data_IF_771812224059
#
_entry.id   IF_771812224059
#
_cell.length_a   1.000
_cell.length_b   1.000
_cell.length_c   1.000
_cell.angle_alpha   90.00
_cell.angle_beta   90.00
_cell.angle_gamma   90.00
#
_symmetry.space_group_name_H-M   'P 1'
#
loop_
_entity.id
_entity.type
_entity.pdbx_description
1 polymer ?
#
# COMPACT_ATOMS: atom_id res chain seq x y z
N UNK A 1 5.02 5.60 -20.29
CA UNK A 1 3.89 4.73 -19.88
C UNK A 1 3.38 5.03 -18.36
N UNK A 2 2.61 5.09 -17.75
CA UNK A 2 2.77 5.56 -15.90
C UNK A 2 2.89 3.88 -15.37
N UNK A 3 3.66 3.88 -14.58
CA UNK A 3 3.47 2.50 -13.70
C UNK A 3 3.31 2.79 -12.33
N UNK A 4 2.17 2.06 -11.80
CA UNK A 4 1.42 1.78 -10.72
C UNK A 4 2.93 0.89 -9.88
N UNK A 5 3.25 1.11 -8.29
CA UNK A 5 4.42 0.25 -7.93
C UNK A 5 3.43 0.03 -6.29
N UNK A 6 2.64 -1.05 -6.05
CA UNK A 6 2.24 -1.26 -4.56
C UNK A 6 3.25 -2.53 -4.12
N UNK A 7 4.13 -1.30 -3.29
CA UNK A 7 5.50 -2.02 -2.40
C UNK A 7 4.54 -2.29 -0.99
N UNK A 8 5.51 -3.46 -0.94
CA UNK A 8 4.90 -4.25 0.83
C UNK A 8 6.16 -4.93 0.97
N UNK A 9 6.53 -5.41 2.81
CA UNK A 9 6.58 -5.91 3.07
C UNK A 9 6.00 -7.02 4.00
N UNK A 10 6.99 -8.18 4.23
CA UNK A 10 5.85 -9.52 4.45
C UNK A 10 6.45 -10.18 5.06
N UNK A 11 6.61 -10.86 6.66
CA UNK A 11 7.50 -11.75 7.22
C UNK A 11 6.28 -13.29 7.12
N UNK A 12 5.06 -12.91 7.05
CA UNK A 12 4.39 -14.46 6.84
C UNK A 12 3.40 -14.38 5.87
N UNK A 13 3.67 -13.64 4.61
CA UNK A 13 2.77 -13.61 3.29
C UNK A 13 1.65 -12.96 3.44
N UNK A 14 0.86 -12.26 4.20
CA UNK A 14 -0.48 -12.30 4.60
C UNK A 14 -0.09 -10.79 3.89
N UNK A 15 0.70 -9.87 4.04
CA UNK A 15 1.11 -8.16 3.14
C UNK A 15 1.09 -8.35 1.58
N UNK A 16 1.53 -9.35 1.32
CA UNK A 16 1.76 -10.33 -0.13
C UNK A 16 0.09 -9.98 -0.60
N UNK A 17 -0.66 -10.76 -0.13
CA UNK A 17 -1.90 -10.91 -0.57
C UNK A 17 -2.72 -9.94 -0.56
N UNK A 18 -2.29 -8.85 0.15
CA UNK A 18 -3.07 -7.59 0.26
C UNK A 18 -3.16 -6.98 -0.48
N UNK A 19 -1.60 -6.63 -0.88
CA UNK A 19 -1.06 -5.56 -2.38
C UNK A 19 -1.32 -6.33 -3.97
N UNK A 20 -1.44 -7.90 -3.48
CA UNK A 20 -1.92 -8.39 -4.93
C UNK A 20 -3.50 -7.99 -4.84
N UNK A 21 -3.92 -8.10 -3.75
CA UNK A 21 -5.34 -7.61 -3.95
C UNK A 21 -6.16 -5.83 -4.88
N UNK A 22 -4.85 -5.10 -3.73
CA UNK A 22 -5.11 -3.73 -4.38
C UNK A 22 -4.04 -3.52 -5.72
N UNK A 23 -3.43 -4.16 -5.88
CA UNK A 23 -3.11 -3.96 -7.13
C UNK A 23 -4.07 -4.90 -8.61
N UNK A 24 -4.69 -5.84 -8.11
CA UNK A 24 -5.99 -5.89 -9.33
C UNK A 24 -6.88 -5.56 -9.46
N UNK A 25 -7.29 -4.12 -8.52
CA UNK A 25 -8.50 -3.14 -8.37
C UNK A 25 -7.57 -2.27 -9.65
N UNK A 26 -6.47 -2.02 -9.89
CA UNK A 26 -6.02 -1.28 -11.20
C UNK A 26 -6.42 -2.33 -12.43
N UNK A 27 -8.06 -2.44 -12.46
CA UNK A 27 -7.84 -3.00 -13.68
C UNK A 27 -8.29 -2.21 -15.77
N UNK A 28 -6.71 -1.27 -15.68
CA UNK A 28 -6.86 -0.84 -16.60
C UNK A 28 -5.16 -0.27 -17.01
N UNK A 29 -4.87 0.43 -18.06
CA UNK A 29 -3.36 1.63 -18.26
C UNK A 29 -3.41 2.63 -17.42
N UNK A 30 -2.46 2.74 -16.61
CA UNK A 30 -1.42 1.67 -16.23
C UNK A 30 -1.68 0.80 -14.93
N UNK A 31 -1.55 -0.77 -15.33
CA UNK A 31 -1.63 -1.54 -14.68
C UNK A 31 -0.47 -1.60 -12.99
N UNK A 32 -0.75 -2.00 -12.33
CA UNK A 32 -0.24 -2.08 -10.89
C UNK A 32 0.48 -3.27 -10.77
N UNK A 33 1.49 -3.26 -10.22
CA UNK A 33 2.76 -4.50 -9.08
C UNK A 33 2.53 -4.60 -8.30
N UNK A 34 2.29 -5.51 -7.81
CA UNK A 34 2.53 -5.77 -6.11
C UNK A 34 4.09 -6.54 -6.13
N UNK A 35 4.74 -5.26 -5.56
CA UNK A 35 6.70 -5.99 -5.45
C UNK A 35 6.43 -5.76 -3.76
N UNK A 36 7.42 -6.51 -3.38
CA UNK A 36 8.04 -7.17 -2.01
C UNK A 36 9.46 -5.96 -2.06
N UNK A 37 9.17 -5.45 -1.22
CA UNK A 37 10.97 -4.48 -0.40
C UNK A 37 11.67 -6.13 -0.07
N UNK A 38 13.19 -5.98 -0.74
CA UNK A 38 13.76 -7.14 -0.53
C UNK A 38 13.97 -7.36 1.08
N UNK A 39 14.00 -8.27 1.40
CA UNK A 39 13.40 -9.68 2.88
C UNK A 39 14.41 -8.69 4.14
N UNK A 40 15.69 -8.29 3.54
CA UNK A 40 16.61 -7.77 4.03
C UNK A 40 16.38 -6.41 4.39
N UNK A 41 15.62 -5.34 4.13
CA UNK A 41 15.13 -4.27 4.38
C UNK A 41 13.46 -4.28 4.88
N UNK A 42 13.37 -3.15 6.21
CA UNK A 42 12.45 -3.14 6.32
C UNK A 42 11.97 -2.00 6.16
N UNK A 43 10.15 -1.88 6.23
CA UNK A 43 9.79 -0.22 5.64
C UNK A 43 10.19 1.05 5.60
N UNK A 44 10.49 1.25 7.39
CA UNK A 44 11.48 2.21 7.28
C UNK A 44 12.72 2.49 6.81
N UNK A 45 13.48 1.51 6.62
CA UNK A 45 15.02 1.58 6.36
C UNK A 45 14.77 2.09 4.75
N UNK A 46 13.43 1.45 3.91
CA UNK A 46 13.61 1.40 2.68
C UNK A 46 12.81 3.11 2.30
N UNK A 47 12.17 3.08 3.04
CA UNK A 47 11.42 5.09 2.90
C UNK A 47 12.60 6.07 3.35
N UNK A 48 13.63 5.47 4.18
CA UNK A 48 15.25 6.57 4.65
C UNK A 48 15.63 6.64 2.91
N UNK A 49 15.71 5.57 2.51
CA UNK A 49 16.43 5.49 1.03
C UNK A 49 16.31 6.07 -0.10
N UNK A 50 14.51 6.41 -0.32
CA UNK A 50 13.83 6.69 -1.15
C UNK A 50 14.44 8.13 -1.92
N UNK A 51 14.70 7.95 -3.40
CA UNK A 51 14.81 9.44 -3.72
C UNK A 51 14.10 10.31 -3.70
N UNK A 52 13.92 11.61 -3.44
CA UNK A 52 13.12 12.46 -3.24
C UNK A 52 12.27 12.53 -4.38
N UNK A 53 11.05 12.63 -4.09
CA UNK A 53 9.82 12.63 -5.16
C UNK A 53 9.85 13.61 -6.28
N UNK A 54 9.37 13.38 -7.39
CA UNK A 54 9.03 14.60 -8.45
C UNK A 54 7.94 15.32 -8.09
N UNK A 55 7.88 16.81 -8.35
CA UNK A 55 6.33 17.00 -8.09
C UNK A 55 5.43 16.27 -8.78
N UNK A 56 4.40 16.25 -8.11
CA UNK A 56 3.29 15.74 -8.32
C UNK A 56 3.29 14.42 -8.33
N UNK A 57 4.34 13.26 -7.94
CA UNK A 57 4.43 12.33 -7.99
C UNK A 57 2.91 12.00 -6.74
N UNK A 58 2.55 10.61 -7.07
CA UNK A 58 1.20 10.46 -6.01
C UNK A 58 1.89 9.15 -5.27
N UNK A 59 1.38 9.39 -4.02
CA UNK A 59 1.45 7.78 -2.90
C UNK A 59 0.13 8.13 -2.38
N UNK A 60 -0.30 6.55 -2.24
CA UNK A 60 -1.01 5.97 -1.14
C UNK A 60 -0.67 4.82 0.29
N UNK A 61 -0.54 5.19 1.51
CA UNK A 61 -0.25 4.35 2.35
C UNK A 61 -1.49 2.94 2.96
N UNK A 62 -0.70 1.59 2.71
CA UNK A 62 -1.54 0.40 3.68
C UNK A 62 -0.89 0.12 4.48
N UNK A 63 -0.96 -1.14 5.71
CA UNK A 63 -0.76 -1.95 7.09
C UNK A 63 -1.91 -2.74 6.54
N UNK A 64 -1.19 -4.02 7.69
CA UNK A 64 -2.03 -5.57 8.29
C UNK A 64 -1.96 -5.28 9.20
N UNK A 65 -2.94 -5.72 10.01
CA UNK A 65 -3.57 -5.64 11.16
C UNK A 65 -3.71 -7.60 11.40
N UNK A 66 -3.31 -8.38 12.62
CA UNK A 66 -3.91 -9.24 13.03
C UNK A 66 -5.43 -8.53 14.15
N UNK A 67 -6.49 -9.70 14.30
CA UNK A 67 -7.57 -9.01 15.51
C UNK A 67 -6.78 -8.91 16.98
N UNK A 68 -7.33 -7.68 17.13
CA UNK A 68 -6.58 -6.74 18.26
C UNK A 68 -6.70 -5.45 18.57
N UNK A 69 -6.19 -4.63 19.21
CA UNK A 69 -7.03 -3.07 19.75
C UNK A 69 -6.29 -2.25 18.36
N UNK A 70 -7.23 -2.03 17.83
CA UNK A 70 -6.61 -1.16 16.90
C UNK A 70 -5.77 0.45 17.38
N UNK A 71 -5.70 0.49 18.47
CA UNK A 71 -4.79 1.74 19.15
C UNK A 71 -3.21 1.16 18.74
N UNK A 72 -2.48 -0.01 18.72
CA UNK A 72 -1.84 -0.55 18.91
C UNK A 72 -1.63 -0.90 16.97
N UNK A 73 -2.21 -0.97 16.12
CA UNK A 73 -2.49 -1.81 14.83
C UNK A 73 -2.23 -0.36 13.52
N UNK A 74 -2.36 0.59 13.96
CA UNK A 74 -2.49 1.74 13.07
C UNK A 74 -1.05 2.61 13.09
N UNK A 75 -0.46 2.15 13.65
CA UNK A 75 1.45 2.94 13.16
C UNK A 75 1.92 2.62 12.19
N UNK A 76 2.14 1.89 11.63
CA UNK A 76 3.18 1.34 10.59
C UNK A 76 1.93 2.55 9.47
N UNK A 77 1.07 2.39 9.14
CA UNK A 77 0.49 3.04 8.39
C UNK A 77 1.15 4.69 8.30
N UNK A 78 0.66 5.20 9.25
CA UNK A 78 1.16 6.50 9.95
C UNK A 78 2.85 6.86 9.55
N UNK A 79 3.64 6.23 10.06
CA UNK A 79 5.03 5.89 10.03
C UNK A 79 5.74 6.27 8.30
N UNK A 80 4.69 5.40 7.58
CA UNK A 80 4.53 5.28 6.09
C UNK A 80 4.24 6.58 4.89
N UNK A 81 3.07 6.99 5.62
CA UNK A 81 2.29 8.23 4.96
C UNK A 81 3.48 9.68 5.89
N UNK A 82 4.16 9.84 7.20
CA UNK A 82 5.26 10.70 7.26
C UNK A 82 6.21 10.43 6.18
N UNK A 83 6.67 8.81 6.19
CA UNK A 83 8.61 9.10 5.33
C UNK A 83 7.75 9.36 4.05
N UNK A 84 6.74 8.74 3.31
CA UNK A 84 6.29 9.26 1.57
C UNK A 84 6.34 10.75 1.99
N UNK A 85 5.51 11.80 2.74
CA UNK A 85 5.70 12.95 2.68
C UNK A 85 6.87 13.75 2.88
N UNK A 86 7.65 13.25 3.90
CA UNK A 86 8.97 13.67 3.92
C UNK A 86 9.99 13.35 2.42
N UNK A 87 10.15 12.34 1.80
CA UNK A 87 10.20 12.35 0.45
C UNK A 87 9.38 12.97 -0.55
N UNK A 88 8.46 13.87 -0.41
CA UNK A 88 7.98 14.96 -1.22
C UNK A 88 6.89 14.29 -2.27
N UNK A 89 6.12 12.93 -1.59
CA UNK A 89 4.93 12.32 -2.38
C UNK A 89 3.72 13.08 -2.39
N UNK A 90 2.91 13.45 -3.08
CA UNK A 90 1.15 14.12 -2.65
C UNK A 90 0.59 12.58 -2.43
N UNK A 91 -0.05 12.59 -1.15
CA UNK A 91 -0.94 11.29 -0.39
C UNK A 91 -2.09 11.70 -1.18
N UNK A 92 -2.68 10.71 -1.94
CA UNK A 92 -3.87 10.86 -2.35
C UNK A 92 -4.71 10.84 -1.70
N UNK A 93 -4.63 9.54 -0.74
CA UNK A 93 -5.82 8.95 0.41
C UNK A 93 -5.19 8.81 1.19
N UNK A 94 -6.25 8.84 2.55
CA UNK A 94 -6.20 8.68 3.98
C UNK A 94 -5.75 6.73 3.59
N UNK A 95 -4.63 6.51 5.04
CA UNK A 95 -4.13 5.53 4.92
C UNK A 95 -4.96 4.44 5.55
N UNK A 96 -5.09 3.11 4.49
CA UNK A 96 -5.83 1.90 5.18
C UNK A 96 -5.46 1.03 5.69
N UNK A 97 -5.84 -0.26 6.44
CA UNK A 97 -5.81 -1.29 7.42
C UNK A 97 -6.26 -2.33 7.11
N UNK A 98 -5.72 -2.99 6.28
CA UNK A 98 -6.40 -4.85 6.24
C UNK A 98 -6.25 -5.73 7.18
N UNK A 99 -7.72 -6.53 7.69
CA UNK A 99 -7.60 -7.48 8.39
C UNK A 99 -7.04 -8.89 7.93
N UNK A 100 -6.30 -9.02 8.54
CA UNK A 100 -5.62 -10.83 8.46
C UNK A 100 -5.10 -11.51 9.41
N UNK A 101 -5.22 -12.97 9.23
CA UNK A 101 -5.20 -13.71 10.17
C UNK A 101 -3.83 -14.32 10.83
N UNK A 102 -3.42 -15.50 11.36
CA UNK A 102 -2.49 -15.75 11.72
C UNK A 102 -1.30 -16.70 10.62
N UNK A 103 -2.25 -17.29 10.06
CA UNK A 103 -1.93 -17.73 8.82
C UNK A 103 -2.14 -17.04 7.92
N UNK A 104 -1.26 -17.80 6.45
CA UNK A 104 -0.89 -17.33 5.23
C UNK A 104 -2.61 -16.64 4.41
N UNK A 105 -3.76 -16.34 5.14
CA UNK A 105 -5.23 -15.68 4.88
C UNK A 105 -5.84 -14.81 4.93
N UNK A 106 -5.87 -14.46 4.17
CA UNK A 106 -7.22 -12.81 3.96
C UNK A 106 -8.17 -13.39 3.83
N UNK A 107 -9.84 -12.43 4.32
CA UNK A 107 -10.77 -13.14 4.20
C UNK A 107 -11.18 -12.63 3.08
N UNK A 108 -12.14 -13.13 2.10
CA UNK A 108 -12.96 -13.05 0.65
C UNK A 108 -13.35 -11.08 0.86
N UNK A 109 -14.21 -11.39 1.83
CA UNK A 109 -14.57 -9.83 2.11
C UNK A 109 -13.31 -8.85 1.72
N UNK A 110 -12.21 -8.93 2.90
CA UNK A 110 -10.71 -8.04 3.26
C UNK A 110 -10.33 -7.54 1.56
N UNK A 111 -10.20 -9.28 0.86
CA UNK A 111 -9.68 -9.18 -0.57
C UNK A 111 -10.22 -8.39 -1.51
N UNK A 112 -11.89 -8.23 -1.50
CA UNK A 112 -12.82 -7.16 -2.41
C UNK A 112 -12.76 -5.91 -1.70
N UNK A 113 -11.86 -5.71 -0.71
CA UNK A 113 -12.12 -4.52 -0.01
C UNK A 113 -10.88 -3.73 -0.23
N UNK A 114 -9.38 -4.69 -0.59
CA UNK A 114 -8.39 -4.17 -0.86
C UNK A 114 -8.70 -4.18 -2.53
N UNK A 115 -9.15 -4.91 -3.24
CA UNK A 115 -9.42 -4.48 -4.73
C UNK A 115 -10.37 -3.14 -4.81
N UNK A 116 -11.42 -3.09 -3.97
CA UNK A 116 -11.92 -1.56 -4.44
C UNK A 116 -11.53 -0.66 -4.05
N UNK A 117 -10.58 -0.84 -3.20
CA UNK A 117 -9.33 0.70 -2.78
C UNK A 117 -8.74 1.03 -3.34
N UNK A 118 -7.76 -0.15 -4.04
CA UNK A 118 -7.47 -0.01 -5.63
C UNK A 118 -7.71 0.79 -7.21
N UNK A 119 -9.00 0.13 -7.02
CA UNK A 119 -9.95 1.31 -7.81
C UNK A 119 -10.24 2.24 -7.68
N UNK A 120 -10.62 2.59 -6.24
CA UNK A 120 -11.03 4.05 -5.66
C UNK A 120 -9.20 4.92 -5.91
N UNK A 121 -8.21 3.89 -5.99
CA UNK A 121 -6.65 4.79 -6.05
C UNK A 121 -6.69 4.83 -7.39
N UNK A 122 -6.87 4.12 -8.44
CA UNK A 122 -6.90 4.60 -9.90
C UNK A 122 -7.73 5.30 -10.27
N UNK A 123 -8.92 5.94 -9.53
CA UNK A 123 -9.70 6.53 -10.10
C UNK A 123 -9.48 8.20 -9.71
N UNK A 124 -8.62 8.84 -8.37
CA UNK A 124 -7.57 9.69 -8.21
C UNK A 124 -6.74 10.00 -8.67
N UNK A 125 -5.84 9.10 -9.65
CA UNK A 125 -4.40 9.04 -10.61
C UNK A 125 -5.02 9.72 -11.72
N UNK A 126 -6.36 8.87 -12.33
CA UNK A 126 -6.98 9.63 -13.32
C UNK A 126 -7.72 10.44 -13.33
N UNK A 127 -7.47 11.21 -12.72
CA UNK A 127 -8.19 12.89 -12.85
C UNK A 127 -7.46 13.86 -13.70
N UNK A 128 -6.56 13.34 -14.76
CA UNK A 128 -6.89 14.29 -15.99
C UNK A 128 -8.10 14.44 -16.83
N UNK A 129 -8.91 15.49 -16.60
CA UNK A 129 -9.39 15.81 -17.59
C UNK A 129 -9.06 17.50 -17.61
#
# INVERSE_FOLDING_TARGET
>A
MMEILVVYETMYGNTRRVAEAIASGFDGEPGAIAQDIDANVGIREWLAQLRPAIPGQKAAAFDTRNHGPAFLTGRASKHITSGLRKAGFELIAEPESFEVSQEPSISEDEFHRAARWGKALAALIDTRK
#
